data_IF_795070400262
#
_entry.id   IF_795070400262
#
_cell.length_a   1.000
_cell.length_b   1.000
_cell.length_c   1.000
_cell.angle_alpha   90.00
_cell.angle_beta   90.00
_cell.angle_gamma   90.00
#
_symmetry.space_group_name_H-M   'P 1'
#
loop_
_entity.id
_entity.type
_entity.pdbx_description
1 polymer ?
#
# COMPACT_ATOMS: atom_id res chain seq x y z
N UNK A 1 -9.69 2.29 11.20
CA UNK A 1 -8.68 1.61 12.03
C UNK A 1 -7.07 1.84 12.26
N UNK A 2 -6.47 1.58 13.06
CA UNK A 2 -5.30 2.40 13.62
C UNK A 2 -4.23 1.49 13.29
N UNK A 3 -3.56 2.07 12.36
CA UNK A 3 -2.45 1.06 11.68
C UNK A 3 -1.40 1.48 13.08
N UNK A 4 -0.81 0.31 13.29
CA UNK A 4 0.54 0.24 14.54
C UNK A 4 1.70 0.07 13.90
N UNK A 5 1.84 -0.62 13.19
CA UNK A 5 2.71 -1.01 12.39
C UNK A 5 3.01 -1.16 10.41
N UNK A 6 4.23 -1.24 9.61
CA UNK A 6 4.13 -1.59 8.07
C UNK A 6 3.23 -2.72 7.69
N UNK A 7 3.05 -4.22 9.13
CA UNK A 7 2.81 -5.03 8.45
C UNK A 7 1.34 -4.99 8.37
N UNK A 8 0.31 -4.01 9.35
CA UNK A 8 -0.67 -3.41 9.21
C UNK A 8 -1.47 -2.68 8.09
N UNK A 9 -0.16 -2.10 7.85
CA UNK A 9 -0.43 -0.77 6.68
C UNK A 9 -0.08 -1.83 5.01
N UNK A 10 0.67 -2.86 5.12
CA UNK A 10 0.58 -3.23 4.01
C UNK A 10 -0.46 -4.37 3.71
N UNK A 11 -0.63 -4.91 4.83
CA UNK A 11 -2.24 -5.39 4.68
C UNK A 11 -3.64 -4.83 4.21
N UNK A 12 -3.66 -3.66 4.53
CA UNK A 12 -5.16 -2.67 4.25
C UNK A 12 -4.72 -2.31 2.94
N UNK A 13 -3.67 -1.76 2.27
CA UNK A 13 -2.94 -1.72 0.96
C UNK A 13 -3.60 -2.85 0.21
N UNK A 14 -2.94 -4.02 0.63
CA UNK A 14 -3.51 -5.17 -0.14
C UNK A 14 -5.23 -5.39 -0.49
N UNK A 15 -5.84 -5.49 1.03
CA UNK A 15 -7.29 -5.41 0.84
C UNK A 15 -7.81 -4.73 0.23
N UNK A 16 -7.37 -3.26 0.24
CA UNK A 16 -8.22 -2.38 -0.71
C UNK A 16 -8.23 -3.01 -2.29
N UNK A 17 -6.52 -3.15 -2.56
CA UNK A 17 -6.18 -3.61 -3.99
C UNK A 17 -7.27 -5.04 -3.90
N UNK A 18 -7.38 -6.05 -3.25
CA UNK A 18 -8.30 -6.97 -3.75
C UNK A 18 -9.69 -6.42 -3.88
N UNK A 19 -9.82 -5.59 -2.55
CA UNK A 19 -11.47 -4.77 -3.26
C UNK A 19 -11.91 -4.57 -4.09
N UNK A 20 -11.25 -4.45 -4.83
CA UNK A 20 -10.94 -3.24 -6.38
C UNK A 20 -10.73 -4.22 -7.44
N UNK A 21 -10.60 -5.65 -7.08
CA UNK A 21 -10.46 -6.68 -7.99
C UNK A 21 -8.79 -6.51 -9.00
N UNK A 22 -8.52 -5.78 -8.55
CA UNK A 22 -7.13 -5.54 -9.19
C UNK A 22 -6.01 -6.61 -8.85
N UNK A 23 -5.25 -7.24 -10.18
CA UNK A 23 -3.84 -7.87 -9.66
C UNK A 23 -2.78 -6.78 -9.53
N UNK A 24 -1.40 -7.19 -8.62
CA UNK A 24 -0.28 -7.13 -8.97
C UNK A 24 0.00 -6.46 -9.88
N UNK A 25 -0.07 -7.13 -10.96
CA UNK A 25 0.66 -6.64 -12.48
C UNK A 25 -0.26 -6.00 -12.94
N UNK A 26 -1.66 -5.99 -12.86
CA UNK A 26 -2.01 -4.48 -13.09
C UNK A 26 -1.91 -3.30 -12.68
N UNK A 27 -1.56 -3.39 -11.01
CA UNK A 27 -1.66 -2.13 -10.49
C UNK A 27 0.05 -1.79 -11.32
N UNK A 28 0.96 -2.86 -11.23
CA UNK A 28 2.46 -2.55 -11.75
C UNK A 28 2.63 -1.90 -13.39
N UNK A 29 1.32 -2.15 -14.08
CA UNK A 29 1.07 -1.73 -15.47
C UNK A 29 1.02 -0.27 -15.65
N UNK A 30 0.38 -0.56 -14.87
CA UNK A 30 -0.60 1.41 -14.72
C UNK A 30 0.28 2.75 -14.05
N UNK A 31 1.30 1.96 -13.10
CA UNK A 31 2.11 2.55 -11.77
C UNK A 31 3.64 2.73 -12.72
N UNK A 32 3.80 1.95 -12.92
CA UNK A 32 5.39 1.76 -13.57
C UNK A 32 6.29 0.86 -12.27
N UNK A 33 5.51 0.54 -10.76
CA UNK A 33 5.83 0.39 -9.83
C UNK A 33 6.26 -1.28 -10.54
N UNK A 34 7.20 -2.04 -9.81
CA UNK A 34 7.68 -3.04 -9.99
C UNK A 34 6.46 -3.80 -9.12
N UNK A 35 6.13 -5.44 -9.86
CA UNK A 35 5.43 -6.51 -9.28
C UNK A 35 6.37 -6.25 -7.65
N UNK A 36 7.23 -6.77 -7.73
CA UNK A 36 8.26 -6.73 -6.54
C UNK A 36 8.05 -6.07 -5.89
N UNK A 37 8.12 -4.63 -5.85
CA UNK A 37 8.08 -3.73 -5.23
C UNK A 37 6.59 -3.53 -4.28
N UNK A 38 5.48 -3.96 -5.51
CA UNK A 38 3.94 -4.02 -4.61
C UNK A 38 3.50 -4.98 -3.87
N UNK A 39 4.26 -6.22 -4.13
CA UNK A 39 4.41 -7.46 -3.24
C UNK A 39 5.29 -7.28 -1.80
N UNK A 40 6.38 -6.49 -1.80
CA UNK A 40 6.97 -6.35 -0.88
C UNK A 40 6.75 -5.38 0.03
N UNK A 41 5.55 -4.08 -0.52
CA UNK A 41 5.00 -3.39 0.49
C UNK A 41 3.48 -4.22 0.80
N UNK A 42 3.04 -4.80 0.14
CA UNK A 42 1.93 -5.39 1.13
C UNK A 42 2.20 -6.86 1.82
N UNK A 43 3.27 -7.39 1.83
CA UNK A 43 3.80 -8.13 2.83
C UNK A 43 4.68 -7.19 4.06
N UNK A 44 4.57 -5.86 3.90
CA UNK A 44 4.78 -4.97 5.05
C UNK A 44 6.66 -5.04 5.38
N UNK A 45 7.48 -5.23 4.11
CA UNK A 45 8.79 -5.11 4.69
C UNK A 45 9.06 -3.51 4.91
N UNK A 46 9.82 -3.82 5.90
CA UNK A 46 10.07 -2.55 6.13
C UNK A 46 10.90 -0.97 5.84
N UNK A 47 11.51 -1.96 4.77
CA UNK A 47 12.32 -0.64 3.96
C UNK A 47 11.72 -0.64 2.84
N UNK A 48 10.67 -0.09 2.90
CA UNK A 48 10.29 0.37 1.31
C UNK A 48 9.61 2.03 1.68
N UNK A 49 10.27 2.53 0.21
CA UNK A 49 10.09 3.62 0.40
C UNK A 49 8.32 4.34 -0.05
N UNK A 50 8.75 5.10 1.52
CA UNK A 50 7.60 5.45 1.68
C UNK A 50 6.57 6.64 0.89
N UNK A 51 7.36 7.44 -0.39
CA UNK A 51 7.06 8.01 -0.97
C UNK A 51 6.34 7.20 -2.46
N UNK A 52 6.69 6.20 -2.64
CA UNK A 52 5.96 5.28 -3.74
C UNK A 52 4.74 4.48 -3.22
N UNK A 53 4.89 3.87 -1.43
CA UNK A 53 3.81 3.49 -0.35
C UNK A 53 2.44 4.30 -0.79
N UNK A 54 3.09 5.54 -0.59
CA UNK A 54 2.03 7.06 -0.43
C UNK A 54 0.94 7.15 -2.47
N UNK A 55 2.12 6.88 -2.94
CA UNK A 55 1.53 7.20 -4.46
C UNK A 55 0.61 5.82 -4.63
N UNK A 56 1.40 4.72 -4.37
CA UNK A 56 0.22 3.24 -4.76
C UNK A 56 -1.34 3.43 -3.26
N UNK A 57 -0.79 3.76 -2.60
CA UNK A 57 -2.16 4.42 -1.58
C UNK A 57 -3.35 5.36 -2.13
N UNK A 58 -2.96 5.95 -2.51
CA UNK A 58 -3.52 7.07 -3.46
C UNK A 58 -4.37 6.69 -4.65
N UNK A 59 -3.87 5.78 -5.22
CA UNK A 59 -4.18 5.44 -6.12
C UNK A 59 -5.14 4.46 -6.23
N UNK A 60 -5.15 3.54 -4.89
CA UNK A 60 -6.01 3.07 -4.47
C UNK A 60 -7.47 3.78 -4.00
N UNK A 61 -7.52 4.64 -3.69
CA UNK A 61 -7.95 5.80 -2.85
C UNK A 61 -8.27 5.59 -1.48
N UNK A 62 -7.31 5.52 -0.86
CA UNK A 62 -7.21 5.21 0.29
C UNK A 62 -6.05 6.50 0.97
N UNK A 63 -6.96 7.38 1.62
CA UNK A 63 -6.16 8.64 2.30
C UNK A 63 -5.46 8.04 4.01
N UNK A 64 -4.47 8.87 4.19
CA UNK A 64 -3.45 8.62 4.97
C UNK A 64 -3.65 9.87 6.22
N UNK A 65 -3.99 9.81 7.18
CA UNK A 65 -4.19 10.39 8.51
C UNK A 65 -3.51 10.52 9.43
N UNK A 66 -3.00 11.54 9.86
CA UNK A 66 -1.81 12.13 11.09
C UNK A 66 -2.82 12.52 11.71
N UNK A 67 -2.79 11.85 12.92
CA UNK A 67 -3.23 12.34 14.35
C UNK A 67 -2.09 12.36 15.43
N UNK A 68 -2.29 13.35 16.25
CA UNK A 68 -1.45 13.19 17.58
C UNK A 68 -2.10 11.96 18.78
N UNK A 69 -1.23 11.43 19.21
CA UNK A 69 -1.18 10.53 20.21
C UNK A 69 -2.21 10.66 21.41
N UNK A 70 -2.90 10.42 21.57
CA UNK A 70 -4.04 10.54 23.07
C UNK A 70 -4.45 9.32 23.88
#
# INVERSE_FOLDING_TARGET
MKIENVNDFGREVRNRRKRLGYTQKYISDFTGLSITFISDLENGKKTIEFGKALQLANLLGLDIEIKERG
#
